data_IF_130227427188
#
_entry.id   IF_130227427188
#
_cell.length_a   1.000
_cell.length_b   1.000
_cell.length_c   1.000
_cell.angle_alpha   90.00
_cell.angle_beta   90.00
_cell.angle_gamma   90.00
#
_symmetry.space_group_name_H-M   'P 1'
#
loop_
_entity.id
_entity.type
_entity.pdbx_description
1 polymer ?
#
# COMPACT_ATOMS: atom_id res chain seq x y z
N UNK A 1 10.22 8.91 2.93
CA UNK A 1 10.22 10.24 2.87
C UNK A 1 8.01 10.34 3.19
N UNK A 2 7.69 10.39 4.44
CA UNK A 2 6.62 10.90 5.09
C UNK A 2 5.35 11.79 3.87
N UNK A 3 6.52 12.86 3.25
CA UNK A 3 5.83 13.52 2.30
C UNK A 3 5.17 12.99 1.11
N UNK A 4 6.06 12.13 0.45
CA UNK A 4 6.21 11.59 -0.75
C UNK A 4 5.19 10.32 -0.69
N UNK A 5 5.01 9.39 0.71
CA UNK A 5 4.01 8.81 0.90
C UNK A 5 2.45 9.05 0.79
N UNK A 6 2.38 10.19 1.78
CA UNK A 6 1.00 11.08 2.12
C UNK A 6 0.66 11.44 0.66
N UNK A 7 1.69 11.90 -0.13
CA UNK A 7 0.75 12.51 -1.45
C UNK A 7 0.60 11.28 -1.97
N UNK A 8 1.31 10.33 -2.18
CA UNK A 8 1.08 8.68 -3.11
C UNK A 8 -0.32 8.19 -2.63
N UNK A 9 -0.46 8.50 -1.28
CA UNK A 9 -1.85 7.61 -0.46
C UNK A 9 -3.01 9.37 -1.22
N UNK A 10 -2.94 9.97 -0.89
CA UNK A 10 -3.85 11.36 -1.36
C UNK A 10 -4.48 11.27 -2.86
N UNK A 11 -3.25 10.45 -3.64
CA UNK A 11 -3.40 10.87 -5.13
C UNK A 11 -4.17 9.56 -5.64
N UNK A 12 -3.83 8.55 -4.84
CA UNK A 12 -4.42 7.15 -4.87
C UNK A 12 -6.06 7.29 -4.68
N UNK A 13 -6.07 8.18 -3.73
CA UNK A 13 -7.90 8.18 -3.13
C UNK A 13 -8.55 8.92 -4.45
N UNK A 14 -8.11 9.91 -5.19
CA UNK A 14 -8.54 10.73 -5.78
C UNK A 14 -8.94 10.17 -7.05
N UNK A 15 -7.71 9.05 -7.16
CA UNK A 15 -7.67 8.34 -8.56
C UNK A 15 -9.43 7.31 -8.17
N UNK A 16 -9.54 6.78 -7.28
CA UNK A 16 -10.25 6.16 -6.80
C UNK A 16 -11.88 6.81 -7.03
N UNK A 17 -12.10 8.02 -6.16
CA UNK A 17 -13.11 8.64 -6.18
C UNK A 17 -13.48 9.36 -8.07
N UNK A 18 -12.28 9.67 -8.82
CA UNK A 18 -12.92 9.93 -10.34
C UNK A 18 -13.13 8.56 -10.96
N UNK A 19 -12.29 7.36 -10.78
CA UNK A 19 -12.60 6.18 -11.26
C UNK A 19 -14.27 5.59 -10.48
N UNK A 20 -14.62 5.88 -9.42
CA UNK A 20 -15.85 5.64 -9.10
C UNK A 20 -15.91 3.90 -8.66
N UNK A 21 -14.41 3.98 -8.00
CA UNK A 21 -14.36 2.56 -6.75
C UNK A 21 -14.19 2.92 -5.75
N UNK A 22 -15.54 2.13 -4.91
CA UNK A 22 -15.59 2.21 -3.86
C UNK A 22 -14.57 1.60 -2.89
N UNK A 23 -14.30 2.32 -2.04
CA UNK A 23 -12.78 1.39 -1.44
C UNK A 23 -12.91 2.02 0.04
N UNK A 24 -12.44 1.15 0.85
CA UNK A 24 -11.78 1.16 2.48
C UNK A 24 -10.12 1.55 2.69
N UNK A 25 -9.86 2.26 3.74
CA UNK A 25 -8.44 2.28 3.68
C UNK A 25 -7.89 2.36 5.20
N UNK A 26 -7.08 1.61 5.32
CA UNK A 26 -6.16 0.50 6.50
C UNK A 26 -4.87 1.35 6.50
N UNK A 27 -4.37 1.01 8.00
CA UNK A 27 -3.00 1.05 7.98
C UNK A 27 -2.77 -0.22 8.92
N UNK A 28 -1.56 -0.94 8.78
CA UNK A 28 -1.53 -2.32 9.89
C UNK A 28 -0.06 -1.81 10.71
N UNK A 29 0.23 -2.27 12.33
CA UNK A 29 1.37 -2.02 12.59
C UNK A 29 1.84 -2.76 13.65
N UNK A 30 2.58 -3.62 14.07
CA UNK A 30 2.89 -4.70 15.45
C UNK A 30 3.56 -3.86 16.31
N UNK A 31 3.89 -4.39 17.50
CA UNK A 31 4.19 -3.75 18.53
C UNK A 31 6.01 -4.20 18.20
N UNK A 32 6.57 -4.91 17.60
CA UNK A 32 7.82 -5.30 17.05
C UNK A 32 8.05 -4.35 15.86
N UNK A 33 7.31 -3.47 15.51
CA UNK A 33 7.53 -2.51 14.53
C UNK A 33 7.70 -2.56 13.09
N UNK A 34 6.80 -3.90 12.73
CA UNK A 34 6.77 -4.30 11.54
C UNK A 34 5.49 -4.17 11.36
N UNK A 35 5.46 -2.98 9.73
CA UNK A 35 4.18 -2.27 9.23
C UNK A 35 4.02 -2.38 7.93
N UNK A 36 2.21 -2.32 7.53
CA UNK A 36 2.21 -2.17 6.38
C UNK A 36 1.51 -0.92 6.15
N UNK A 37 2.11 -0.32 5.47
CA UNK A 37 1.86 1.77 5.60
C UNK A 37 0.90 1.64 4.88
N UNK A 38 -0.35 0.81 4.01
CA UNK A 38 -1.23 1.64 2.94
C UNK A 38 -2.16 0.19 2.62
N UNK A 39 -3.51 0.04 3.15
CA UNK A 39 -4.10 -1.33 2.75
C UNK A 39 -5.41 -0.76 2.22
N UNK A 40 -6.04 -1.14 0.76
CA UNK A 40 -7.11 -0.74 -0.21
C UNK A 40 -7.98 -1.71 0.23
N UNK A 41 -8.99 -2.06 0.61
CA UNK A 41 -10.02 -3.24 0.23
C UNK A 41 -11.02 -2.56 -0.32
N UNK A 42 -11.46 -3.37 -1.54
CA UNK A 42 -12.28 -2.86 -2.67
C UNK A 42 -13.06 -3.92 -2.76
N UNK A 43 -13.80 -4.39 -3.85
CA UNK A 43 -14.53 -5.23 -4.63
C UNK A 43 -13.73 -6.88 -4.88
N UNK A 44 -13.07 -6.13 -5.09
CA UNK A 44 -11.94 -7.29 -5.97
C UNK A 44 -11.25 -7.89 -4.90
N UNK A 45 -11.05 -7.51 -3.17
CA UNK A 45 -10.08 -7.85 -2.35
C UNK A 45 -10.10 -6.77 -1.79
N UNK A 46 -8.81 -7.30 -1.03
CA UNK A 46 -7.40 -6.29 -0.11
C UNK A 46 -6.03 -6.23 -0.69
N UNK A 47 -5.50 -5.29 -0.48
CA UNK A 47 -3.89 -5.01 -1.01
C UNK A 47 -3.15 -4.17 0.08
N UNK A 48 -2.13 -5.03 -0.07
CA UNK A 48 -1.14 -4.02 1.29
C UNK A 48 -0.08 -3.19 0.84
N UNK A 49 0.58 -2.16 1.06
CA UNK A 49 1.13 -1.53 0.39
C UNK A 49 2.43 -0.87 1.28
N UNK A 50 3.75 -1.01 0.85
CA UNK A 50 4.81 -0.79 1.66
C UNK A 50 6.04 0.44 0.73
N UNK A 51 6.08 1.37 0.93
CA UNK A 51 6.04 2.60 0.40
C UNK A 51 7.80 2.84 0.90
N UNK A 52 9.04 3.16 -0.55
CA UNK A 52 10.56 3.10 0.34
C UNK A 52 10.61 4.10 -1.09
N UNK A 53 10.84 5.13 -0.93
CA UNK A 53 11.65 6.01 -1.82
C UNK A 53 13.06 5.95 -2.91
N UNK A 54 13.78 4.98 -1.93
CA UNK A 54 14.77 4.43 -2.64
C UNK A 54 14.48 3.05 -3.07
N UNK A 55 14.38 2.93 -4.65
CA UNK A 55 14.48 1.73 -4.83
C UNK A 55 15.21 0.46 -4.63
N UNK A 56 16.62 0.84 -3.73
CA UNK A 56 17.47 -0.38 -4.43
C UNK A 56 17.29 -1.37 -3.03
N UNK A 57 16.17 -1.44 -2.10
CA UNK A 57 16.40 -2.18 -1.45
C UNK A 57 14.43 -2.43 -1.26
N UNK A 58 14.43 -3.88 -2.09
CA UNK A 58 13.36 -4.25 -2.49
C UNK A 58 12.42 -4.60 -0.56
N UNK A 59 11.00 -4.51 0.19
CA UNK A 59 10.35 -4.41 0.72
C UNK A 59 9.97 -5.89 0.94
N UNK A 60 10.36 -6.53 2.19
CA UNK A 60 9.75 -8.06 2.36
C UNK A 60 8.09 -7.74 2.76
N UNK A 61 7.77 -8.84 2.78
CA UNK A 61 6.38 -8.61 3.67
C UNK A 61 6.34 -8.72 4.88
N UNK A 62 6.07 -8.12 5.27
CA UNK A 62 6.10 -8.61 7.61
C UNK A 62 5.95 -9.77 7.50
N UNK A 63 6.42 -10.28 8.38
CA UNK A 63 6.46 -12.08 8.81
C UNK A 63 5.07 -12.06 9.64
N UNK A 64 4.40 -10.97 10.68
CA UNK A 64 3.82 -11.16 11.36
C UNK A 64 2.23 -10.68 10.30
N UNK A 65 2.42 -10.13 9.54
CA UNK A 65 1.23 -9.39 8.92
C UNK A 65 1.05 -10.95 7.80
N UNK A 66 2.04 -11.41 7.66
CA UNK A 66 1.96 -12.30 6.39
C UNK A 66 1.34 -13.82 7.09
N UNK A 67 1.49 -13.88 8.23
CA UNK A 67 0.79 -15.06 9.54
C UNK A 67 -0.40 -14.90 9.79
N UNK A 68 -0.54 -13.52 10.00
CA UNK A 68 -2.52 -13.16 9.85
C UNK A 68 -3.20 -12.96 8.87
N UNK A 69 -2.65 -12.70 7.62
CA UNK A 69 -3.18 -12.50 6.28
C UNK A 69 -2.71 -12.68 5.97
N UNK A 70 -2.64 -14.24 5.22
CA UNK A 70 -1.91 -14.95 4.39
C UNK A 70 -2.34 -14.72 2.79
N UNK A 71 -3.11 -14.15 2.70
CA UNK A 71 -4.33 -14.31 1.56
C UNK A 71 -4.25 -12.42 0.83
N UNK A 72 -3.75 -11.92 1.76
CA UNK A 72 -3.33 -10.41 1.14
C UNK A 72 -2.14 -9.88 0.86
N UNK A 73 -2.00 -9.94 -0.23
CA UNK A 73 -0.52 -9.61 -1.11
C UNK A 73 0.04 -7.74 -0.39
N UNK A 74 1.15 -7.91 -0.57
CA UNK A 74 1.93 -6.44 -0.26
C UNK A 74 2.98 -6.14 -1.02
N UNK A 75 2.23 -4.95 -1.72
CA UNK A 75 3.30 -4.96 -3.03
C UNK A 75 4.14 -3.58 -2.46
N UNK A 76 5.55 -3.14 -3.21
CA UNK A 76 6.29 -2.51 -2.42
C UNK A 76 6.52 -1.10 -3.61
N UNK A 77 5.72 0.37 -2.91
CA UNK A 77 5.91 0.75 -4.18
C UNK A 77 7.40 2.18 -3.33
N UNK A 78 8.19 2.39 -4.82
CA UNK A 78 9.47 3.01 -4.63
C UNK A 78 9.14 3.96 -6.16
N UNK A 79 10.35 4.89 -6.15
CA UNK A 79 10.38 5.63 -7.50
C UNK A 79 10.06 5.11 -8.75
N UNK A 80 10.15 3.87 -9.39
CA UNK A 80 9.87 2.89 -10.28
C UNK A 80 8.82 2.62 -10.24
N UNK A 81 8.42 2.30 -8.98
CA UNK A 81 6.64 1.87 -9.11
C UNK A 81 5.65 2.33 -9.12
N UNK A 82 5.84 3.81 -8.38
CA UNK A 82 4.69 4.48 -8.05
C UNK A 82 3.26 4.54 -9.10
N UNK A 83 3.88 5.01 -9.99
CA UNK A 83 2.54 5.36 -11.41
C UNK A 83 2.20 4.05 -11.38
N UNK A 84 2.66 3.00 -11.49
CA UNK A 84 1.19 1.84 -11.36
C UNK A 84 0.51 1.69 -10.36
N UNK A 85 1.25 1.79 -8.82
CA UNK A 85 0.01 2.60 -7.69
C UNK A 85 -0.76 3.48 -7.80
N UNK A 86 -0.59 4.35 -8.06
CA UNK A 86 -1.16 5.96 -8.49
C UNK A 86 -2.67 4.98 -9.70
N UNK A 87 -2.27 4.28 -10.21
CA UNK A 87 -3.34 4.06 -11.80
C UNK A 87 -4.26 2.51 -11.79
N UNK A 88 -3.64 1.92 -11.00
CA UNK A 88 -4.50 0.48 -10.78
C UNK A 88 -5.42 0.59 -10.42
N UNK A 89 -6.42 0.03 -11.12
CA UNK A 89 -8.02 -0.47 -11.27
C UNK A 89 -8.33 -1.35 -10.61
#
# INVERSE_FOLDING_TARGET
DALWMNWLIAERIKWNKINNVMAEYFFWRSHTRQQVDFIECNVKGMEGYKFKYNKKKPLKKPPLFQNHYPDIPVHTVNTGTYFSFLTKK
#
